data_IF_960281372842
#
_entry.id   IF_960281372842
#
_cell.length_a   1.000
_cell.length_b   1.000
_cell.length_c   1.000
_cell.angle_alpha   90.00
_cell.angle_beta   90.00
_cell.angle_gamma   90.00
#
_symmetry.space_group_name_H-M   'P 1'
#
loop_
_entity.id
_entity.type
_entity.pdbx_description
1 polymer ?
#
# COMPACT_ATOMS: atom_id res chain seq x y z
N UNK A 1 -17.27 -61.31 24.36
CA UNK A 1 -16.87 -61.55 25.26
C UNK A 1 -17.51 -62.72 25.99
N UNK A 2 -16.74 -63.52 26.60
CA UNK A 2 -17.67 -64.74 26.70
C UNK A 2 -17.46 -64.86 28.61
N UNK A 3 -18.16 -64.51 29.01
CA UNK A 3 -18.57 -64.26 30.57
C UNK A 3 -19.63 -65.00 31.17
N UNK A 4 -19.24 -66.01 32.43
CA UNK A 4 -20.39 -66.67 33.04
C UNK A 4 -21.59 -66.25 34.03
N UNK A 5 -22.38 -66.66 34.59
CA UNK A 5 -23.40 -66.48 35.71
C UNK A 5 -23.24 -65.05 36.47
N UNK A 6 -21.83 -65.48 37.00
CA UNK A 6 -21.42 -64.44 38.03
C UNK A 6 -19.75 -63.93 37.96
N UNK A 7 -20.37 -63.24 36.45
CA UNK A 7 -19.58 -62.05 35.91
C UNK A 7 -17.81 -62.80 35.32
N UNK A 8 -17.77 -63.94 35.65
CA UNK A 8 -16.18 -64.12 35.60
C UNK A 8 -15.96 -64.60 34.01
N UNK A 9 -14.62 -64.07 33.84
CA UNK A 9 -14.42 -64.02 31.91
C UNK A 9 -14.11 -65.13 31.53
N UNK A 10 -14.59 -66.14 31.21
CA UNK A 10 -13.93 -67.43 30.54
C UNK A 10 -13.22 -67.54 29.17
N UNK A 11 -12.67 -68.43 29.26
CA UNK A 11 -12.19 -68.43 27.97
C UNK A 11 -12.84 -68.68 26.39
N UNK A 12 -12.69 -68.35 25.77
CA UNK A 12 -14.01 -68.02 23.90
C UNK A 12 -14.65 -69.46 24.20
N UNK A 13 -13.55 -70.96 23.53
CA UNK A 13 -14.05 -71.59 24.50
C UNK A 13 -14.99 -72.46 24.67
N UNK A 14 -15.67 -71.93 25.48
CA UNK A 14 -16.64 -72.01 26.78
C UNK A 14 -17.74 -71.50 25.98
N UNK A 15 -17.72 -70.49 25.40
CA UNK A 15 -19.18 -70.12 24.50
C UNK A 15 -19.71 -70.97 23.35
N UNK A 16 -20.37 -71.68 23.49
CA UNK A 16 -21.31 -72.80 22.20
C UNK A 16 -22.23 -71.52 21.30
N UNK A 17 -21.71 -70.38 20.58
CA UNK A 17 -22.39 -69.59 20.20
C UNK A 17 -21.90 -69.04 19.33
N UNK A 18 -22.15 -68.50 17.85
CA UNK A 18 -21.22 -67.97 16.78
C UNK A 18 -21.04 -66.31 17.03
N UNK A 19 -20.07 -66.12 17.51
CA UNK A 19 -19.50 -64.46 17.76
C UNK A 19 -20.21 -63.96 16.48
N UNK A 20 -20.42 -62.68 16.99
CA UNK A 20 -20.92 -61.35 16.57
C UNK A 20 -20.19 -60.82 15.60
N UNK A 21 -20.68 -60.89 14.41
CA UNK A 21 -19.67 -60.11 13.18
C UNK A 21 -19.11 -58.85 14.01
N UNK A 22 -17.61 -58.35 14.09
CA UNK A 22 -16.96 -57.54 14.80
C UNK A 22 -16.62 -56.45 13.43
N UNK A 23 -17.01 -57.02 12.26
CA UNK A 23 -16.63 -56.23 11.14
C UNK A 23 -17.52 -55.61 10.56
N UNK A 24 -17.19 -54.61 10.05
CA UNK A 24 -18.27 -53.25 8.69
C UNK A 24 -17.86 -53.14 8.17
N UNK A 25 -18.22 -53.53 6.62
CA UNK A 25 -17.53 -52.97 5.33
C UNK A 25 -18.07 -51.60 5.28
N UNK A 26 -16.71 -50.49 5.78
CA UNK A 26 -16.99 -49.08 5.64
C UNK A 26 -17.06 -48.96 4.28
N UNK A 27 -18.21 -48.37 3.46
CA UNK A 27 -18.60 -47.71 2.43
C UNK A 27 -17.59 -46.38 2.23
N UNK A 28 -16.78 -45.95 2.57
CA UNK A 28 -15.37 -45.37 2.45
C UNK A 28 -15.40 -45.02 1.05
N UNK A 29 -16.26 -43.61 0.90
CA UNK A 29 -16.04 -42.67 -0.59
C UNK A 29 -14.97 -42.47 -0.79
N UNK A 30 -14.19 -42.50 -2.07
CA UNK A 30 -13.07 -42.33 -2.70
C UNK A 30 -12.03 -41.70 -1.68
N UNK A 31 -10.87 -42.09 -1.43
CA UNK A 31 -9.95 -40.84 -0.90
C UNK A 31 -9.50 -39.74 -1.00
N UNK A 32 -9.48 -38.83 -0.15
CA UNK A 32 -8.73 -37.56 -0.79
C UNK A 32 -7.31 -37.84 -1.53
N UNK A 33 -7.21 -37.62 -2.92
CA UNK A 33 -5.77 -37.37 -3.78
C UNK A 33 -5.19 -35.62 -4.10
N UNK A 34 -4.15 -35.95 -4.25
CA UNK A 34 -3.65 -34.79 -4.95
C UNK A 34 -4.28 -34.48 -6.09
N UNK A 35 -4.27 -33.04 -6.60
CA UNK A 35 -5.07 -32.41 -7.42
C UNK A 35 -4.13 -31.22 -7.85
N UNK A 36 -4.15 -30.99 -8.72
CA UNK A 36 -3.22 -29.68 -9.57
C UNK A 36 -3.86 -28.51 -10.29
N UNK A 37 -3.42 -27.39 -10.10
CA UNK A 37 -4.10 -26.13 -10.86
C UNK A 37 -3.07 -26.08 -12.53
N UNK A 38 -3.81 -25.85 -13.22
CA UNK A 38 -2.87 -25.64 -14.75
C UNK A 38 -1.65 -24.91 -14.42
N UNK A 39 -0.73 -25.13 -15.10
CA UNK A 39 0.49 -24.55 -15.40
C UNK A 39 0.47 -22.88 -15.66
N UNK A 40 0.68 -22.06 -14.65
CA UNK A 40 1.53 -20.95 -15.00
C UNK A 40 2.20 -20.42 -15.80
N UNK A 41 2.05 -19.40 -15.98
CA UNK A 41 3.20 -18.57 -17.40
C UNK A 41 4.69 -19.18 -17.09
N UNK A 42 5.39 -19.28 -18.05
CA UNK A 42 7.20 -19.65 -17.68
C UNK A 42 7.33 -18.20 -16.97
N UNK A 43 8.74 -18.50 -15.86
CA UNK A 43 9.03 -17.53 -15.30
C UNK A 43 9.94 -16.40 -16.38
N UNK A 44 10.73 -17.02 -17.65
CA UNK A 44 11.11 -16.29 -18.25
C UNK A 44 10.16 -15.70 -19.52
N UNK A 45 10.60 -15.11 -20.48
CA UNK A 45 10.09 -14.22 -21.16
C UNK A 45 10.10 -14.69 -23.03
N UNK A 46 11.73 -15.65 -22.41
CA UNK A 46 12.37 -16.27 -23.54
C UNK A 46 13.39 -17.03 -22.66
N UNK A 47 13.39 -17.92 -23.95
CA UNK A 47 14.41 -19.26 -23.38
C UNK A 47 14.03 -20.15 -22.45
N UNK A 48 15.56 -20.80 -21.71
CA UNK A 48 14.63 -21.81 -21.05
C UNK A 48 13.89 -21.71 -19.21
N UNK A 49 13.10 -21.58 -19.07
CA UNK A 49 13.09 -21.53 -17.46
C UNK A 49 12.03 -22.22 -16.64
N UNK A 50 11.29 -21.83 -15.85
CA UNK A 50 10.58 -22.74 -14.92
C UNK A 50 8.87 -22.01 -14.90
N UNK A 51 8.06 -23.33 -15.07
CA UNK A 51 6.42 -22.64 -14.52
C UNK A 51 5.87 -23.44 -13.75
N UNK A 52 5.20 -22.75 -12.85
CA UNK A 52 4.69 -23.44 -11.34
C UNK A 52 3.08 -23.71 -11.80
N UNK A 53 2.22 -24.78 -10.77
CA UNK A 53 1.08 -25.05 -10.32
C UNK A 53 1.01 -25.24 -8.99
N UNK A 54 -0.32 -24.76 -8.61
CA UNK A 54 -0.65 -25.16 -7.16
C UNK A 54 -1.36 -27.27 -7.25
N UNK A 55 -1.03 -27.71 -5.94
CA UNK A 55 -1.06 -28.77 -5.74
C UNK A 55 -1.70 -28.79 -4.23
N UNK A 56 -2.65 -28.95 -4.66
CA UNK A 56 -3.70 -29.08 -3.26
C UNK A 56 -4.09 -30.21 -3.17
N UNK A 57 -5.04 -30.95 -1.13
CA UNK A 57 -5.27 -32.04 -1.62
C UNK A 57 -6.87 -31.86 -1.60
N UNK A 58 -7.63 -32.67 -2.80
CA UNK A 58 -8.81 -32.29 -2.73
C UNK A 58 -9.83 -33.69 -2.36
N UNK A 59 -10.85 -33.70 -1.23
CA UNK A 59 -11.57 -34.63 -1.26
C UNK A 59 -12.60 -34.78 -2.09
N UNK A 60 -13.72 -36.19 -2.47
CA UNK A 60 -14.30 -36.79 -2.98
C UNK A 60 -15.19 -35.64 -3.58
N UNK A 61 -15.36 -34.24 -1.87
CA UNK A 61 -16.60 -33.36 -2.69
C UNK A 61 -16.33 -32.18 -3.27
N UNK A 62 -14.88 -32.26 -3.58
CA UNK A 62 -14.13 -31.17 -4.64
C UNK A 62 -13.58 -30.20 -3.45
N UNK A 63 -13.82 -30.34 -2.00
CA UNK A 63 -13.35 -29.75 -1.04
C UNK A 63 -11.73 -29.77 -0.61
N UNK A 64 -11.32 -28.37 -1.16
CA UNK A 64 -9.64 -28.82 -0.47
C UNK A 64 -9.48 -29.01 1.03
N UNK A 65 -8.90 -30.09 1.52
CA UNK A 65 -8.66 -30.46 2.53
C UNK A 65 -7.28 -30.37 3.12
N UNK A 66 -6.68 -31.14 4.04
CA UNK A 66 -5.49 -30.41 4.84
C UNK A 66 -4.78 -31.74 4.11
N UNK A 67 -3.15 -31.16 3.48
CA UNK A 67 -2.32 -32.11 2.40
C UNK A 67 -2.09 -33.31 3.42
N UNK A 68 -2.15 -33.60 4.88
CA UNK A 68 -2.01 -34.73 5.38
C UNK A 68 -2.58 -35.66 5.57
N UNK A 69 -3.59 -35.82 4.98
CA UNK A 69 -4.69 -36.33 4.55
C UNK A 69 -4.16 -37.30 3.25
N UNK A 70 -3.40 -36.62 2.27
CA UNK A 70 -2.95 -37.11 1.30
C UNK A 70 -1.33 -37.48 0.97
N UNK A 71 -1.06 -37.36 2.42
CA UNK A 71 0.44 -37.19 2.41
C UNK A 71 1.18 -39.17 2.13
N UNK A 72 0.40 -39.66 1.94
CA UNK A 72 0.59 -40.65 1.96
C UNK A 72 0.82 -41.36 0.37
N UNK A 73 0.21 -40.52 -0.40
CA UNK A 73 0.21 -40.99 -2.33
C UNK A 73 1.45 -39.45 -2.69
N UNK A 74 1.95 -40.12 -3.94
CA UNK A 74 3.00 -39.61 -4.42
C UNK A 74 2.52 -38.14 -4.85
N UNK A 75 2.98 -36.97 -4.19
CA UNK A 75 2.87 -35.37 -4.47
C UNK A 75 3.37 -35.13 -5.86
N UNK A 76 2.29 -34.65 -6.79
CA UNK A 76 3.20 -34.34 -7.91
C UNK A 76 3.61 -32.84 -7.85
N UNK A 77 4.35 -32.76 -9.01
CA UNK A 77 5.73 -31.35 -9.08
C UNK A 77 4.63 -30.41 -9.38
N UNK A 78 5.48 -29.55 -8.27
CA UNK A 78 4.79 -28.32 -8.50
C UNK A 78 5.40 -27.16 -8.83
N UNK A 79 6.22 -27.56 -9.69
CA UNK A 79 7.59 -27.10 -11.09
C UNK A 79 7.93 -27.50 -12.35
N UNK A 80 7.86 -27.26 -13.17
CA UNK A 80 8.73 -28.60 -14.58
C UNK A 80 9.13 -27.11 -15.23
N UNK A 81 10.13 -27.83 -15.74
CA UNK A 81 11.11 -26.70 -17.10
C UNK A 81 9.90 -26.20 -18.31
N UNK A 82 9.86 -25.12 -18.35
CA UNK A 82 9.82 -24.71 -19.68
C UNK A 82 10.76 -24.14 -20.79
N UNK A 83 10.39 -23.85 -22.14
CA UNK A 83 10.90 -23.80 -23.00
C UNK A 83 10.43 -22.73 -23.78
N UNK A 84 10.79 -21.62 -24.13
CA UNK A 84 9.71 -20.48 -24.53
C UNK A 84 10.45 -20.26 -25.96
N UNK A 85 10.80 -19.00 -26.51
CA UNK A 85 11.46 -18.50 -27.98
C UNK A 85 12.96 -18.64 -27.22
N UNK A 86 13.90 -19.04 -28.20
CA UNK A 86 15.23 -18.37 -28.25
C UNK A 86 15.35 -17.26 -27.43
N UNK A 87 16.13 -16.88 -26.33
CA UNK A 87 16.48 -15.23 -25.99
C UNK A 87 17.48 -14.72 -27.56
N UNK A 88 16.41 -13.26 -28.01
CA UNK A 88 17.51 -12.80 -28.79
C UNK A 88 19.22 -11.87 -27.72
N UNK A 89 19.29 -11.37 -28.31
CA UNK A 89 20.68 -10.68 -27.87
C UNK A 89 20.46 -9.70 -26.73
N UNK A 90 19.02 -9.59 -26.19
CA UNK A 90 18.28 -8.48 -24.85
C UNK A 90 17.25 -9.45 -24.96
N UNK A 91 16.75 -9.57 -23.56
CA UNK A 91 15.77 -9.78 -23.03
C UNK A 91 14.85 -9.24 -21.72
N UNK A 92 13.46 -9.26 -21.41
CA UNK A 92 12.84 -8.81 -20.13
C UNK A 92 13.67 -9.25 -18.96
N UNK A 93 14.32 -8.65 -17.92
CA UNK A 93 14.53 -9.66 -16.43
C UNK A 93 13.74 -8.89 -15.60
N UNK A 94 13.21 -10.11 -14.70
CA UNK A 94 12.20 -9.21 -13.81
C UNK A 94 12.70 -10.02 -12.23
N UNK A 95 12.31 -9.03 -11.39
CA UNK A 95 12.36 -9.58 -9.93
C UNK A 95 11.32 -10.34 -9.24
N UNK A 96 11.21 -11.58 -8.04
CA UNK A 96 9.94 -11.86 -7.66
C UNK A 96 9.52 -10.22 -6.78
N UNK A 97 8.28 -10.81 -6.79
CA UNK A 97 6.71 -10.20 -6.62
C UNK A 97 7.21 -9.79 -4.87
N UNK A 98 7.06 -8.35 -4.84
CA UNK A 98 6.60 -7.73 -3.49
C UNK A 98 5.38 -8.39 -2.54
N UNK A 99 5.42 -8.31 -1.35
CA UNK A 99 4.44 -8.72 -0.25
C UNK A 99 3.56 -7.84 -1.06
N UNK A 100 2.38 -7.70 -0.92
CA UNK A 100 0.69 -6.95 -1.34
C UNK A 100 1.01 -6.21 -0.35
N UNK A 101 0.79 -4.64 -0.97
CA UNK A 101 0.68 -3.19 -0.17
C UNK A 101 -0.39 -3.51 0.57
N UNK A 102 -1.25 -4.22 1.12
CA UNK A 102 -2.10 -4.61 1.93
C UNK A 102 -1.99 -6.13 2.93
N UNK A 103 -2.75 -6.20 4.22
CA UNK A 103 -2.51 -7.31 4.94
C UNK A 103 -4.11 -7.87 4.14
N UNK A 104 -4.74 -7.48 4.78
CA UNK A 104 -6.07 -7.41 4.21
C UNK A 104 -6.89 -6.48 3.21
N UNK A 105 -8.02 -6.98 2.47
CA UNK A 105 -9.10 -6.44 1.61
C UNK A 105 -7.58 -6.47 0.15
N UNK A 106 -8.40 -5.48 -0.92
CA UNK A 106 -7.88 -5.27 -1.76
C UNK A 106 -6.55 -4.89 -1.81
N UNK A 107 -5.10 -4.87 -2.26
CA UNK A 107 -4.11 -4.34 -2.73
C UNK A 107 -3.43 -4.93 -4.20
N UNK A 108 -1.91 -4.51 -4.17
CA UNK A 108 -1.59 -4.50 -4.81
C UNK A 108 -0.02 -5.39 -4.88
N UNK A 109 0.29 -5.87 -5.47
CA UNK A 109 2.04 -6.30 -5.65
C UNK A 109 2.87 -5.75 -6.66
N UNK A 110 4.25 -5.48 -6.94
CA UNK A 110 4.77 -4.85 -7.72
C UNK A 110 5.94 -5.64 -7.74
N UNK A 111 6.45 -5.70 -8.66
CA UNK A 111 7.92 -6.14 -9.34
C UNK A 111 9.03 -5.25 -10.16
N UNK A 112 10.64 -5.36 -10.03
CA UNK A 112 10.74 -4.77 -10.92
C UNK A 112 10.96 -5.34 -12.05
N UNK A 113 10.75 -4.53 -13.38
CA UNK A 113 11.55 -4.73 -15.08
C UNK A 113 12.19 -4.20 -15.59
N UNK A 114 12.91 -4.67 -15.66
CA UNK A 114 14.04 -4.15 -16.92
C UNK A 114 14.74 -5.30 -17.91
N UNK A 115 15.24 -4.43 -18.99
CA UNK A 115 15.91 -4.87 -19.83
C UNK A 115 17.50 -5.41 -19.53
N UNK A 116 17.38 -6.16 -20.27
CA UNK A 116 19.49 -6.91 -19.95
C UNK A 116 19.70 -7.81 -20.84
N UNK A 117 21.19 -7.41 -21.34
CA UNK A 117 21.86 -8.52 -22.22
C UNK A 117 22.43 -9.53 -21.31
N UNK A 118 21.76 -10.85 -22.70
CA UNK A 118 22.28 -11.83 -22.30
C UNK A 118 23.61 -12.10 -21.69
N UNK A 119 24.60 -11.88 -22.05
CA UNK A 119 26.03 -12.03 -22.14
C UNK A 119 26.45 -11.61 -20.91
N UNK A 120 26.03 -10.84 -20.17
CA UNK A 120 26.62 -10.22 -18.92
C UNK A 120 25.66 -9.65 -17.90
N UNK A 121 24.53 -10.51 -18.30
CA UNK A 121 23.54 -10.55 -17.65
C UNK A 121 23.02 -8.69 -17.15
N UNK A 122 23.63 -7.69 -17.67
CA UNK A 122 23.43 -5.86 -17.18
C UNK A 122 22.30 -5.74 -17.77
N UNK A 123 21.91 -4.78 -17.17
CA UNK A 123 20.46 -3.74 -17.43
C UNK A 123 20.66 -2.93 -18.66
N UNK A 124 20.31 -2.46 -19.44
CA UNK A 124 20.79 -1.83 -20.45
C UNK A 124 19.53 -0.72 -20.50
N UNK A 125 19.46 -0.01 -21.76
CA UNK A 125 18.04 0.54 -22.59
C UNK A 125 16.76 -0.36 -22.38
N UNK A 126 15.95 0.22 -21.77
CA UNK A 126 14.31 -0.32 -22.21
C UNK A 126 14.23 -0.64 -23.88
N UNK A 127 14.72 0.39 -24.86
CA UNK A 127 14.36 0.07 -25.86
C UNK A 127 14.76 -0.94 -26.86
N UNK A 128 15.89 -1.39 -26.31
CA UNK A 128 16.61 -2.59 -27.00
C UNK A 128 15.45 -4.18 -26.75
N UNK A 129 14.80 -3.99 -25.70
CA UNK A 129 14.11 -4.96 -25.89
C UNK A 129 12.20 -4.40 -26.40
N UNK A 130 11.86 -5.78 -26.81
CA UNK A 130 10.76 -5.85 -27.69
C UNK A 130 9.38 -6.08 -26.54
N UNK A 131 8.98 -5.23 -26.76
CA UNK A 131 7.68 -3.99 -25.46
C UNK A 131 6.92 -5.34 -25.43
N UNK A 132 6.63 -6.09 -26.91
CA UNK A 132 5.47 -7.32 -26.61
C UNK A 132 5.92 -8.48 -25.94
N UNK A 133 6.97 -8.54 -25.16
CA UNK A 133 7.53 -9.58 -24.18
C UNK A 133 7.83 -8.70 -23.31
N UNK A 134 7.37 -7.97 -22.89
CA UNK A 134 7.31 -6.90 -21.30
C UNK A 134 6.67 -7.58 -20.54
N UNK A 135 7.25 -8.15 -19.30
CA UNK A 135 6.67 -9.14 -18.28
C UNK A 135 5.62 -7.63 -17.44
N UNK A 136 4.70 -8.11 -17.08
CA UNK A 136 3.48 -7.13 -15.83
C UNK A 136 4.17 -6.61 -14.90
N UNK A 137 4.60 -5.62 -14.53
CA UNK A 137 5.23 -5.13 -13.40
C UNK A 137 4.29 -4.76 -12.28
N UNK A 138 2.87 -4.75 -12.23
CA UNK A 138 1.93 -4.68 -11.00
C UNK A 138 1.10 -5.76 -10.99
N UNK A 139 0.52 -6.05 -9.76
CA UNK A 139 -0.76 -7.35 -10.26
C UNK A 139 -1.44 -7.18 -8.65
N UNK A 140 -2.82 -7.54 -9.41
CA UNK A 140 -3.70 -6.94 -7.51
C UNK A 140 -3.44 -8.61 -6.80
N UNK A 141 -3.71 -7.87 -5.59
CA UNK A 141 -3.62 -8.82 -4.33
C UNK A 141 -5.09 -8.78 -3.56
N UNK A 142 -5.72 -10.08 -3.22
CA UNK A 142 -6.69 -10.34 -2.29
C UNK A 142 -6.48 -11.01 -1.30
N UNK A 143 -6.75 -10.34 -0.21
CA UNK A 143 -6.79 -11.18 1.01
C UNK A 143 -8.48 -10.87 1.77
N UNK A 144 -8.69 -11.85 2.66
CA UNK A 144 -9.51 -11.52 3.69
C UNK A 144 -10.08 -9.92 3.56
N UNK A 145 -11.55 -9.68 4.00
CA UNK A 145 -11.81 -8.14 4.65
C UNK A 145 -10.94 -7.57 5.46
N UNK A 146 -10.12 -6.47 5.39
CA UNK A 146 -10.17 -6.10 7.14
C UNK A 146 -11.11 -6.24 7.97
N UNK A 147 -10.45 -6.22 9.66
CA UNK A 147 -11.23 -6.39 10.34
C UNK A 147 -12.02 -4.95 10.61
N UNK A 148 -13.34 -4.84 10.95
CA UNK A 148 -14.24 -3.75 10.98
C UNK A 148 -14.82 -3.56 12.05
N UNK A 149 -14.58 -2.64 13.06
CA UNK A 149 -14.90 -1.93 14.20
C UNK A 149 -15.79 -1.45 14.49
N UNK A 150 -16.82 -0.92 15.26
CA UNK A 150 -17.84 -0.36 15.78
C UNK A 150 -16.95 1.38 16.50
N UNK A 151 -17.12 1.95 16.20
CA UNK A 151 -16.84 3.35 16.76
C UNK A 151 -18.29 4.05 17.28
N UNK A 152 -18.32 4.34 18.69
CA UNK A 152 -18.93 4.89 19.14
C UNK A 152 -18.69 6.23 19.57
N UNK A 153 -19.27 7.36 18.87
CA UNK A 153 -19.47 8.86 19.28
C UNK A 153 -19.31 8.81 20.59
N UNK A 154 -19.26 10.09 21.31
CA UNK A 154 -19.77 10.69 22.66
C UNK A 154 -21.31 10.20 22.48
N UNK A 155 -21.77 10.46 24.48
CA UNK A 155 -23.23 10.57 23.80
C UNK A 155 -23.77 12.30 23.97
N UNK A 156 -24.79 12.63 23.02
CA UNK A 156 -25.05 14.03 23.16
C UNK A 156 -25.84 14.49 24.37
N UNK A 157 -26.52 15.51 24.12
CA UNK A 157 -27.08 16.25 25.27
C UNK A 157 -27.91 15.33 25.64
N UNK A 158 -28.76 15.12 26.63
CA UNK A 158 -30.27 14.36 27.20
C UNK A 158 -31.28 15.24 26.64
N UNK A 159 -31.94 14.71 26.00
CA UNK A 159 -33.46 15.42 25.13
C UNK A 159 -34.11 16.09 26.44
N UNK A 160 -34.25 15.83 27.71
CA UNK A 160 -35.07 16.80 28.99
C UNK A 160 -33.43 17.61 29.90
N UNK A 161 -33.83 18.38 30.23
CA UNK A 161 -33.40 19.05 31.35
C UNK A 161 -33.40 19.12 32.39
N UNK A 162 -34.54 18.13 32.79
CA UNK A 162 -35.00 17.70 33.95
C UNK A 162 -35.61 16.12 33.84
N UNK A 163 -35.89 15.64 34.63
CA UNK A 163 -36.58 14.29 34.86
C UNK A 163 -35.74 13.09 34.09
N UNK A 164 -36.40 12.13 33.85
CA UNK A 164 -36.35 11.06 32.29
C UNK A 164 -36.10 11.74 30.97
N UNK A 165 -34.95 11.16 30.46
CA UNK A 165 -34.71 11.57 28.90
C UNK A 165 -34.12 10.65 27.83
N UNK A 166 -33.93 10.63 26.98
CA UNK A 166 -33.26 9.93 25.95
C UNK A 166 -31.89 11.17 25.60
N UNK A 167 -30.88 10.12 25.71
CA UNK A 167 -29.81 10.69 24.61
C UNK A 167 -28.91 9.90 23.51
N UNK A 168 -28.37 10.26 22.55
CA UNK A 168 -28.40 9.35 21.55
C UNK A 168 -26.64 9.34 21.02
N UNK A 169 -26.01 8.88 20.48
CA UNK A 169 -24.64 9.07 19.62
C UNK A 169 -24.61 8.18 18.60
N UNK A 170 -23.54 8.69 18.01
CA UNK A 170 -23.30 8.43 16.61
C UNK A 170 -22.56 6.92 16.62
N UNK A 171 -22.83 6.44 16.25
CA UNK A 171 -22.07 4.54 15.84
C UNK A 171 -21.92 3.76 14.56
N UNK A 172 -20.66 4.52 14.36
CA UNK A 172 -20.23 3.67 12.99
C UNK A 172 -19.16 2.94 12.75
N UNK A 173 -19.90 1.90 11.58
CA UNK A 173 -18.32 1.19 11.42
C UNK A 173 -17.47 1.13 10.25
N UNK A 174 -16.46 1.12 10.96
CA UNK A 174 -15.12 1.64 10.14
C UNK A 174 -13.67 0.18 9.94
N UNK A 175 -13.41 0.45 9.20
CA UNK A 175 -12.19 -0.59 8.56
C UNK A 175 -10.60 -0.23 9.21
N UNK A 176 -9.99 -1.42 10.39
CA UNK A 176 -8.53 -1.38 10.64
C UNK A 176 -8.00 -1.31 9.26
N UNK A 177 -6.67 -0.09 9.49
CA UNK A 177 -5.62 -0.71 8.72
C UNK A 177 -4.27 -1.92 9.36
N UNK A 178 -3.06 -2.65 9.03
CA UNK A 178 -2.16 -3.06 9.37
C UNK A 178 -1.50 -2.48 10.44
N UNK A 179 -1.57 -1.75 10.60
CA UNK A 179 -0.71 -0.74 12.20
C UNK A 179 -1.89 -0.20 13.17
N UNK A 180 -3.36 -0.63 12.60
CA UNK A 180 -4.06 -1.14 13.66
C UNK A 180 -5.03 0.57 13.58
N UNK A 181 -4.85 1.67 12.40
CA UNK A 181 -5.37 2.72 11.78
C UNK A 181 -6.59 2.87 12.06
N UNK A 182 -7.71 3.69 12.14
CA UNK A 182 -8.88 3.33 11.57
C UNK A 182 -9.10 4.45 10.32
N UNK A 183 -9.47 3.64 9.15
CA UNK A 183 -9.44 4.33 7.51
C UNK A 183 -10.64 5.17 7.65
N UNK A 184 -10.58 6.43 6.92
CA UNK A 184 -11.56 7.28 7.31
C UNK A 184 -13.39 6.34 5.94
N UNK A 185 -13.10 5.37 5.52
CA UNK A 185 -14.21 5.04 4.94
C UNK A 185 -14.86 4.26 5.89
N UNK A 186 -16.40 4.54 5.89
CA UNK A 186 -17.21 4.06 6.59
C UNK A 186 -17.90 2.43 5.82
N UNK A 187 -17.78 1.60 6.28
CA UNK A 187 -17.78 0.21 5.65
C UNK A 187 -19.31 -0.55 6.47
N UNK A 188 -20.09 -1.38 5.53
CA UNK A 188 -21.05 -2.01 5.53
C UNK A 188 -20.52 -3.40 6.22
N UNK A 189 -20.70 -3.86 7.41
CA UNK A 189 -20.35 -5.27 7.48
C UNK A 189 -19.68 -5.73 8.43
N UNK A 190 -20.08 -4.59 10.04
CA UNK A 190 -19.44 -4.80 11.42
C UNK A 190 -20.74 -5.72 12.11
N UNK A 191 -20.27 -6.36 12.74
CA UNK A 191 -20.90 -7.58 13.41
C UNK A 191 -21.88 -7.16 14.28
N UNK A 192 -22.93 -7.07 14.02
CA UNK A 192 -24.16 -6.57 14.56
C UNK A 192 -24.74 -7.01 16.00
N UNK A 193 -23.87 -8.21 16.60
CA UNK A 193 -24.01 -8.68 17.94
C UNK A 193 -23.55 -7.85 18.80
N UNK A 194 -22.45 -7.05 18.20
CA UNK A 194 -21.51 -6.51 19.04
C UNK A 194 -21.68 -4.88 18.86
N UNK A 195 -22.64 -4.47 18.26
CA UNK A 195 -23.19 -2.86 18.11
C UNK A 195 -23.29 -2.41 19.15
N UNK A 196 -22.59 -1.14 19.42
CA UNK A 196 -23.00 0.04 20.44
C UNK A 196 -24.67 0.05 20.29
N UNK A 197 -25.18 0.73 21.55
CA UNK A 197 -26.04 0.76 21.83
C UNK A 197 -25.71 2.51 21.07
N UNK A 198 -26.97 3.33 20.04
CA UNK A 198 -27.00 4.28 19.47
C UNK A 198 -27.91 5.11 20.69
N UNK A 199 -28.76 4.67 21.71
CA UNK A 199 -29.62 5.46 22.26
C UNK A 199 -29.69 4.96 24.09
N UNK A 200 -29.84 5.63 24.93
CA UNK A 200 -30.04 5.36 25.72
C UNK A 200 -30.49 6.12 26.89
N UNK A 201 -31.26 6.23 27.91
CA UNK A 201 -32.16 6.53 28.74
C UNK A 201 -31.03 7.29 29.62
N UNK A 202 -31.60 8.84 29.69
CA UNK A 202 -31.00 9.69 30.96
C UNK A 202 -31.85 10.05 31.81
N UNK A 203 -31.76 10.33 33.03
CA UNK A 203 -32.01 10.76 34.13
C UNK A 203 -31.84 12.11 34.51
N UNK A 204 -32.04 13.42 34.88
CA UNK A 204 -31.61 14.13 35.16
C UNK A 204 -31.93 14.78 36.79
N UNK A 205 -32.66 13.65 37.58
CA UNK A 205 -33.35 14.35 38.96
C UNK A 205 -34.93 14.92 38.45
N UNK A 206 -35.80 14.93 39.61
CA UNK A 206 -37.16 15.19 39.37
C UNK A 206 -37.46 16.82 39.01
N UNK A 207 -38.26 17.52 38.08
CA UNK A 207 -38.43 18.86 37.81
C UNK A 207 -39.45 19.14 38.49
N UNK A 208 -39.25 19.14 40.05
CA UNK A 208 -39.79 19.53 40.78
C UNK A 208 -39.45 20.29 41.92
N UNK A 209 -37.78 19.46 42.27
CA UNK A 209 -36.90 19.32 43.00
C UNK A 209 -36.53 20.64 43.62
N UNK A 210 -36.28 21.32 44.72
CA UNK A 210 -35.92 22.61 45.45
C UNK A 210 -34.42 22.75 44.50
N UNK A 211 -33.72 21.83 44.47
CA UNK A 211 -32.09 22.15 44.31
C UNK A 211 -32.06 21.05 43.37
N UNK A 212 -31.24 21.17 41.96
CA UNK A 212 -30.55 20.62 40.82
C UNK A 212 -29.67 20.69 40.70
N UNK A 213 -29.05 19.48 40.12
CA UNK A 213 -27.46 19.18 39.57
C UNK A 213 -27.54 20.11 37.67
N UNK A 214 -26.73 21.05 37.96
CA UNK A 214 -26.99 22.14 36.38
C UNK A 214 -25.26 21.89 36.18
N UNK A 215 -25.17 21.73 34.62
CA UNK A 215 -24.24 21.20 34.07
C UNK A 215 -23.88 22.36 32.77
N UNK A 216 -22.39 22.76 33.00
CA UNK A 216 -21.80 23.35 31.42
C UNK A 216 -21.43 22.44 30.29
N UNK A 217 -21.75 23.03 29.14
CA UNK A 217 -20.90 22.14 27.86
C UNK A 217 -19.64 21.75 28.72
N UNK A 218 -19.07 20.98 27.82
CA UNK A 218 -17.68 19.93 27.85
C UNK A 218 -16.35 21.32 27.84
N UNK A 219 -15.00 21.37 27.87
CA UNK A 219 -14.13 21.67 27.80
C UNK A 219 -14.03 20.89 26.39
N UNK A 220 -13.20 21.59 25.13
CA UNK A 220 -12.22 20.51 24.39
C UNK A 220 -11.42 19.81 25.26
N UNK A 221 -11.18 18.55 24.25
CA UNK A 221 -10.44 17.25 24.60
C UNK A 221 -9.37 17.71 25.40
N UNK A 222 -8.62 17.37 25.90
CA UNK A 222 -7.31 17.42 26.81
C UNK A 222 -6.15 16.76 25.34
N UNK A 223 -7.17 15.72 24.53
CA UNK A 223 -5.56 15.50 22.96
C UNK A 223 -6.59 16.00 22.26
N UNK A 224 -5.68 15.94 21.10
CA UNK A 224 -6.23 16.41 19.60
C UNK A 224 -6.38 15.21 18.84
N UNK A 225 -5.78 13.87 19.12
CA UNK A 225 -6.06 12.78 18.79
C UNK A 225 -6.11 11.51 19.97
N UNK A 226 -6.54 10.34 19.94
CA UNK A 226 -6.36 9.48 21.29
C UNK A 226 -7.55 9.72 21.97
N UNK A 227 -7.16 8.61 23.33
CA UNK A 227 -8.04 9.23 24.48
C UNK A 227 -7.25 10.11 25.18
N UNK A 228 -8.40 11.45 25.36
CA UNK A 228 -8.11 12.68 26.12
C UNK A 228 -9.35 12.59 27.24
N UNK A 229 -8.80 13.43 28.21
CA UNK A 229 -10.32 13.86 29.28
C UNK A 229 -10.82 15.34 28.78
N UNK A 230 -12.00 15.24 29.00
CA UNK A 230 -13.34 17.07 28.86
C UNK A 230 -13.43 16.52 30.32
N UNK A 231 -13.78 18.05 30.85
CA UNK A 231 -13.59 18.48 32.21
C UNK A 231 -15.03 19.41 31.93
N UNK A 232 -16.39 19.62 32.79
CA UNK A 232 -17.17 20.25 32.84
C UNK A 232 -17.44 20.77 34.15
N UNK A 233 -17.97 21.82 34.27
CA UNK A 233 -18.50 22.80 35.70
C UNK A 233 -20.02 21.66 35.76
N UNK A 234 -20.28 21.57 37.34
CA UNK A 234 -21.01 20.74 37.83
C UNK A 234 -21.13 21.63 39.18
N UNK A 235 -22.55 21.99 39.13
CA UNK A 235 -23.36 23.06 40.18
C UNK A 235 -24.13 22.67 40.62
N UNK A 236 -24.61 22.63 41.69
CA UNK A 236 -25.91 22.55 42.71
C UNK A 236 -26.56 23.90 42.62
N UNK A 237 -27.70 23.87 42.07
CA UNK A 237 -28.09 25.06 41.47
C UNK A 237 -29.89 25.11 42.23
N UNK A 238 -30.46 26.26 42.72
CA UNK A 238 -31.67 26.42 43.32
C UNK A 238 -32.68 26.53 41.91
N UNK A 239 -34.29 26.46 42.30
CA UNK A 239 -35.09 27.44 41.48
C UNK A 239 -34.52 28.19 40.76
N UNK A 240 -34.20 29.54 40.91
CA UNK A 240 -33.61 30.79 40.57
C UNK A 240 -32.25 30.54 39.86
N UNK A 241 -31.33 29.34 39.61
CA UNK A 241 -30.04 29.33 38.81
C UNK A 241 -29.20 29.72 39.47
N UNK A 242 -29.56 29.95 41.08
CA UNK A 242 -28.31 30.32 42.04
C UNK A 242 -27.87 29.03 42.34
N UNK A 243 -26.29 29.34 42.69
CA UNK A 243 -25.29 28.20 43.02
C UNK A 243 -25.72 27.90 44.12
N UNK A 244 -25.83 26.72 44.77
CA UNK A 244 -25.96 26.51 46.23
C UNK A 244 -24.74 25.48 46.59
N UNK A 245 -24.66 25.00 47.82
CA UNK A 245 -23.97 23.90 48.82
C UNK A 245 -24.27 22.86 47.91
N UNK A 246 -23.35 21.70 47.65
CA UNK A 246 -23.29 20.61 47.00
C UNK A 246 -24.22 19.33 47.71
N UNK A 247 -24.38 19.94 49.06
CA UNK A 247 -25.09 18.60 50.00
C UNK A 247 -26.63 19.16 49.82
N UNK A 248 -26.58 20.18 49.10
CA UNK A 248 -28.84 20.16 49.06
C UNK A 248 -29.01 19.68 47.64
N UNK A 249 -28.08 19.16 46.64
CA UNK A 249 -28.54 18.47 45.99
C UNK A 249 -28.16 16.69 46.03
N UNK A 250 -29.22 16.11 45.17
CA UNK A 250 -29.09 14.60 45.58
C UNK A 250 -27.97 13.80 45.62
N UNK A 251 -26.98 13.69 45.86
CA UNK A 251 -25.49 12.96 45.37
C UNK A 251 -26.10 11.69 44.39
N UNK A 252 -26.90 10.69 44.25
CA UNK A 252 -26.96 9.71 43.62
C UNK A 252 -27.20 10.19 42.02
N UNK A 253 -28.02 11.87 42.03
CA UNK A 253 -28.24 12.26 40.42
C UNK A 253 -27.04 13.07 40.12
N UNK A 254 -25.97 13.20 40.71
CA UNK A 254 -25.00 14.32 40.41
C UNK A 254 -23.89 13.49 39.13
N UNK A 255 -24.16 13.92 38.16
CA UNK A 255 -23.59 14.09 36.86
C UNK A 255 -21.75 14.39 36.61
N UNK A 256 -21.68 13.47 36.38
CA UNK A 256 -19.42 13.49 36.01
C UNK A 256 -19.27 14.64 35.56
N UNK A 257 -18.32 15.30 36.46
CA UNK A 257 -17.26 15.99 36.58
C UNK A 257 -16.65 16.20 34.74
N UNK A 258 -16.03 14.73 35.06
CA UNK A 258 -14.93 14.54 33.63
C UNK A 258 -15.28 13.02 33.19
N UNK A 259 -15.39 13.40 31.54
CA UNK A 259 -15.26 12.39 31.70
C UNK A 259 -14.35 11.60 29.93
N UNK A 260 -13.76 10.59 29.49
CA UNK A 260 -13.03 10.63 29.01
C UNK A 260 -13.32 11.01 27.16
N UNK A 261 -12.50 11.59 26.47
CA UNK A 261 -13.11 12.02 25.26
C UNK A 261 -12.13 10.71 24.35
N UNK A 262 -12.49 10.80 23.15
CA UNK A 262 -12.20 10.09 21.96
C UNK A 262 -11.82 11.01 20.37
N UNK A 263 -10.65 11.46 20.41
CA UNK A 263 -10.71 12.50 19.64
C UNK A 263 -10.32 11.76 18.07
N UNK A 264 -10.41 10.80 18.00
CA UNK A 264 -10.13 9.68 16.63
C UNK A 264 -9.15 9.25 16.54
N UNK A 265 -8.69 8.15 15.90
CA UNK A 265 -7.36 7.54 15.98
C UNK A 265 -6.00 8.29 15.91
N UNK A 266 -4.96 8.53 16.52
CA UNK A 266 -3.71 9.07 16.09
C UNK A 266 -3.02 8.80 15.13
N UNK A 267 -2.58 9.17 14.18
CA UNK A 267 -1.98 8.59 13.16
C UNK A 267 -0.81 9.34 12.96
N UNK A 268 0.25 8.58 12.85
CA UNK A 268 1.49 9.31 12.25
C UNK A 268 1.67 10.10 11.04
N UNK A 269 2.20 11.47 11.30
CA UNK A 269 2.42 12.10 9.47
C UNK A 269 4.24 11.67 9.57
N UNK A 270 4.77 11.10 10.16
CA UNK A 270 6.47 10.52 9.67
C UNK A 270 6.44 8.98 9.80
N UNK A 271 7.54 8.72 9.18
CA UNK A 271 8.00 7.46 9.64
C UNK A 271 8.80 7.32 11.24
N UNK A 272 9.63 8.72 11.31
CA UNK A 272 9.75 8.84 12.94
C UNK A 272 9.09 8.69 13.36
N UNK A 273 7.72 9.39 13.97
CA UNK A 273 7.01 10.06 14.98
C UNK A 273 6.28 8.02 14.53
N UNK A 274 5.74 7.32 13.55
CA UNK A 274 5.11 6.18 13.64
C UNK A 274 6.19 5.16 14.39
N UNK A 275 7.59 5.02 14.46
CA UNK A 275 8.44 4.66 15.11
C UNK A 275 8.13 5.12 16.98
N UNK A 276 8.09 6.22 17.12
CA UNK A 276 8.12 6.70 18.54
C UNK A 276 6.43 6.25 19.49
N UNK A 277 5.62 6.50 18.36
CA UNK A 277 4.10 5.91 18.86
C UNK A 277 3.82 4.24 18.54
N UNK A 278 4.79 3.51 17.88
CA UNK A 278 4.98 1.60 17.57
C UNK A 278 6.18 1.28 18.01
N UNK A 279 6.01 0.19 17.85
CA UNK A 279 7.54 -0.50 18.16
C UNK A 279 7.77 -0.97 16.86
N UNK A 280 7.57 -0.21 16.13
CA UNK A 280 7.71 -1.07 14.62
C UNK A 280 9.27 -0.32 13.92
N UNK A 281 10.18 -1.02 13.43
CA UNK A 281 11.51 -0.92 13.08
C UNK A 281 11.84 -2.02 11.79
N UNK A 282 10.71 -2.09 10.97
CA UNK A 282 10.86 -2.30 9.96
C UNK A 282 10.90 -2.12 8.71
N UNK A 283 11.64 -1.84 7.53
CA UNK A 283 11.14 -0.79 6.66
C UNK A 283 10.20 -2.11 5.57
N UNK A 284 8.72 -1.20 5.30
CA UNK A 284 7.91 -1.39 4.86
C UNK A 284 7.46 -0.18 4.49
N UNK A 285 6.16 -0.36 3.30
CA UNK A 285 4.99 0.70 2.97
C UNK A 285 4.09 1.01 4.30
N UNK A 286 3.73 1.75 4.91
CA UNK A 286 3.17 2.43 5.85
C UNK A 286 2.09 3.58 5.85
N UNK A 287 1.11 3.45 6.08
CA UNK A 287 -0.05 4.24 6.34
C UNK A 287 0.80 5.65 7.22
N UNK A 288 0.30 6.68 6.57
CA UNK A 288 0.94 8.20 7.24
C UNK A 288 -0.29 8.95 7.29
N UNK A 289 -0.20 10.15 7.65
CA UNK A 289 -1.33 11.10 7.65
C UNK A 289 -0.50 12.33 6.96
N UNK A 290 -0.57 12.50 5.55
CA UNK A 290 -0.19 13.49 5.20
C UNK A 290 -0.97 14.59 4.69
N UNK A 291 -0.92 15.75 4.41
CA UNK A 291 -2.00 16.85 4.81
C UNK A 291 -3.40 16.36 5.02
N UNK A 292 -4.10 15.64 5.89
CA UNK A 292 -5.01 15.51 6.37
C UNK A 292 -5.32 14.43 5.90
N UNK A 293 -4.88 13.72 4.99
CA UNK A 293 -5.00 12.16 4.24
C UNK A 293 -4.58 11.00 4.62
N UNK A 294 -4.49 10.36 4.64
CA UNK A 294 -4.14 8.81 4.87
C UNK A 294 -3.06 8.46 3.51
N UNK A 295 -2.24 8.41 3.49
CA UNK A 295 -1.37 8.17 1.82
C UNK A 295 -0.01 7.10 2.59
N UNK A 296 0.30 6.08 1.24
CA UNK A 296 1.07 4.56 1.84
C UNK A 296 2.42 5.31 1.38
N UNK A 297 3.12 5.53 2.31
CA UNK A 297 4.68 5.53 2.35
C UNK A 297 5.44 4.58 2.22
N UNK A 298 6.93 4.65 1.84
CA UNK A 298 7.58 3.34 2.32
C UNK A 298 8.78 4.01 3.22
N UNK A 299 8.69 3.98 4.47
CA UNK A 299 10.02 4.25 5.48
C UNK A 299 11.15 3.05 5.33
N UNK A 300 12.45 3.82 5.15
CA UNK A 300 13.55 3.33 5.16
C UNK A 300 14.09 3.33 5.97
N UNK A 301 15.38 2.58 6.43
CA UNK A 301 15.97 2.25 7.76
C UNK A 301 15.02 2.95 9.04
N UNK A 302 14.14 1.98 8.89
CA UNK A 302 13.61 1.87 10.34
C UNK A 302 14.02 1.26 11.31
N UNK A 303 14.89 0.91 11.34
CA UNK A 303 15.99 0.41 12.60
C UNK A 303 17.18 1.68 13.21
N UNK A 304 17.30 2.35 12.27
CA UNK A 304 17.94 3.92 12.64
C UNK A 304 17.26 4.77 13.33
N UNK A 305 18.20 5.62 13.73
CA UNK A 305 17.48 7.12 13.98
C UNK A 305 16.78 8.02 13.45
N UNK A 306 17.02 7.81 12.03
CA UNK A 306 16.77 8.67 11.51
C UNK A 306 16.46 7.58 9.94
N UNK A 307 15.01 7.61 10.14
CA UNK A 307 14.30 6.75 9.09
C UNK A 307 13.68 7.87 7.54
N UNK A 308 13.73 7.63 6.26
CA UNK A 308 13.49 8.01 5.78
C UNK A 308 12.41 7.95 4.46
N UNK A 309 11.54 8.72 4.32
CA UNK A 309 10.18 8.44 3.50
C UNK A 309 9.99 8.49 2.08
N UNK A 310 9.59 7.22 1.65
CA UNK A 310 9.85 7.30 -0.09
C UNK A 310 8.50 7.00 -0.79
N UNK A 311 8.49 7.58 -2.38
CA UNK A 311 7.00 7.06 -2.93
C UNK A 311 7.24 5.66 -3.11
N UNK A 312 7.14 4.90 -3.84
CA UNK A 312 6.54 3.15 -4.56
C UNK A 312 5.60 3.96 -5.53
N UNK A 313 6.95 3.75 -6.79
CA UNK A 313 5.92 4.27 -7.84
C UNK A 313 5.85 2.68 -8.36
N UNK A 314 4.89 2.87 -9.94
CA UNK A 314 5.04 2.03 -10.97
C UNK A 314 6.67 1.41 -11.28
N UNK A 315 6.53 0.65 -10.55
CA UNK A 315 8.21 -0.62 -10.87
C UNK A 315 8.62 -0.91 -12.44
N UNK A 316 8.87 0.01 -13.30
CA UNK A 316 9.10 -0.36 -14.51
C UNK A 316 9.93 0.61 -15.12
N UNK A 317 11.10 0.09 -15.71
CA UNK A 317 12.47 1.06 -16.04
C UNK A 317 11.92 2.21 -16.89
N UNK A 318 11.00 1.96 -17.52
CA UNK A 318 10.03 3.32 -18.52
C UNK A 318 8.95 3.45 -17.78
N UNK A 319 8.59 3.38 -16.65
CA UNK A 319 7.62 4.32 -16.59
C UNK A 319 7.82 5.36 -15.03
N UNK A 320 9.10 5.64 -14.74
CA UNK A 320 9.46 6.38 -14.27
C UNK A 320 11.05 6.32 -14.45
N UNK A 321 11.54 7.37 -15.16
CA UNK A 321 12.77 7.62 -15.58
C UNK A 321 13.56 8.31 -16.26
N UNK A 322 14.97 8.91 -16.26
CA UNK A 322 15.07 10.40 -16.54
C UNK A 322 16.83 9.58 -17.93
N UNK A 323 16.24 10.36 -18.41
CA UNK A 323 17.58 10.00 -19.79
C UNK A 323 18.24 11.53 -19.94
N UNK A 324 19.39 11.12 -20.14
CA UNK A 324 20.36 11.88 -21.29
C UNK A 324 20.94 11.36 -22.35
N UNK A 325 20.91 11.91 -23.25
CA UNK A 325 20.66 11.03 -24.47
C UNK A 325 21.85 11.16 -25.21
N UNK A 326 22.81 9.63 -25.52
CA UNK A 326 23.76 9.52 -25.47
C UNK A 326 24.38 9.50 -27.46
N UNK A 327 23.86 9.93 -28.61
CA UNK A 327 23.71 10.03 -29.47
C UNK A 327 23.69 11.57 -30.24
N UNK A 328 24.54 11.59 -31.21
CA UNK A 328 24.65 12.80 -31.41
C UNK A 328 24.19 13.08 -33.26
N UNK A 329 23.85 13.55 -34.31
CA UNK A 329 23.47 13.85 -35.66
C UNK A 329 25.32 13.87 -35.92
N UNK A 330 25.31 13.47 -37.38
CA UNK A 330 26.69 13.91 -37.91
C UNK A 330 25.91 15.21 -39.01
N UNK A 331 25.07 15.52 -39.06
CA UNK A 331 24.76 16.72 -39.17
C UNK A 331 23.73 17.96 -38.70
N UNK A 332 24.45 17.99 -37.46
CA UNK A 332 23.72 19.26 -36.13
C UNK A 332 22.75 19.55 -36.83
N UNK A 333 22.70 20.30 -37.77
CA UNK A 333 21.64 21.63 -38.52
C UNK A 333 20.73 21.19 -38.92
N UNK A 334 20.48 20.07 -38.96
CA UNK A 334 18.75 19.42 -39.57
C UNK A 334 18.85 18.70 -39.06
N UNK A 335 16.74 18.62 -38.50
CA UNK A 335 16.26 18.00 -38.04
C UNK A 335 15.16 16.75 -38.85
N UNK A 336 16.14 15.17 -38.59
CA UNK A 336 15.74 14.44 -39.97
C UNK A 336 14.07 13.93 -39.81
N UNK A 337 13.33 14.27 -38.60
CA UNK A 337 12.16 14.17 -38.00
C UNK A 337 11.53 14.75 -37.28
N UNK A 338 10.94 15.70 -37.29
CA UNK A 338 10.22 16.48 -36.48
C UNK A 338 9.80 15.94 -35.13
N UNK A 339 9.09 15.06 -34.78
CA UNK A 339 8.21 14.16 -33.55
C UNK A 339 8.45 12.98 -33.53
N UNK A 340 9.55 12.03 -33.81
CA UNK A 340 9.76 11.03 -33.58
C UNK A 340 10.97 10.23 -32.56
N UNK A 341 10.91 9.56 -31.68
CA UNK A 341 11.72 9.09 -31.12
C UNK A 341 12.97 8.00 -31.67
N UNK A 342 13.53 8.49 -32.55
CA UNK A 342 14.27 7.95 -33.84
C UNK A 342 15.13 6.28 -33.13
N UNK A 343 14.44 5.38 -33.01
CA UNK A 343 15.11 4.27 -32.03
C UNK A 343 16.04 3.39 -32.88
N UNK A 344 16.56 3.81 -34.10
CA UNK A 344 17.84 3.50 -34.66
C UNK A 344 18.35 5.07 -35.32
N UNK A 345 19.01 5.97 -34.80
CA UNK A 345 19.34 7.11 -36.04
C UNK A 345 20.60 6.33 -36.88
N UNK A 346 20.46 6.08 -37.85
CA UNK A 346 21.38 5.54 -39.00
C UNK A 346 22.49 6.68 -39.17
N UNK A 347 22.11 8.51 -39.34
CA UNK A 347 23.02 9.16 -39.07
C UNK A 347 23.58 10.13 -37.51
N UNK A 348 23.86 8.93 -36.64
CA UNK A 348 24.29 9.76 -35.78
C UNK A 348 25.12 8.37 -35.28
N UNK A 349 26.58 9.17 -34.59
CA UNK A 349 27.32 8.70 -33.58
C UNK A 349 27.36 8.96 -32.49
N UNK A 350 27.69 8.05 -31.65
CA UNK A 350 28.03 7.71 -30.61
C UNK A 350 29.05 8.63 -29.77
N UNK A 351 28.81 10.17 -29.56
CA UNK A 351 30.22 10.72 -28.72
C UNK A 351 30.62 10.19 -27.70
N UNK A 352 31.48 10.07 -27.78
CA UNK A 352 32.95 8.96 -26.68
C UNK A 352 32.96 10.30 -25.55
N UNK A 353 32.86 11.46 -25.88
CA UNK A 353 33.24 12.70 -25.10
C UNK A 353 31.99 13.36 -24.02
N UNK A 354 30.96 13.00 -24.55
CA UNK A 354 29.71 13.16 -23.69
C UNK A 354 29.16 12.21 -22.37
N UNK A 355 30.76 12.38 -21.64
CA UNK A 355 30.23 11.69 -19.98
C UNK A 355 29.19 12.08 -19.09
N UNK A 356 27.65 12.93 -20.04
CA UNK A 356 26.85 12.88 -19.07
C UNK A 356 25.37 12.10 -19.69
N UNK A 357 25.41 11.46 -21.01
CA UNK A 357 25.06 10.64 -20.80
C UNK A 357 24.51 9.47 -20.54
N UNK A 358 23.42 8.68 -20.08
CA UNK A 358 22.67 8.39 -19.07
C UNK A 358 21.07 7.96 -18.88
N UNK A 359 21.09 6.68 -18.19
CA UNK A 359 19.44 6.17 -17.96
C UNK A 359 19.01 5.64 -17.06
N UNK A 360 18.38 6.54 -15.92
CA UNK A 360 18.35 6.12 -14.60
C UNK A 360 16.58 5.38 -14.27
N UNK A 361 16.52 4.23 -14.47
CA UNK A 361 14.96 4.19 -13.53
C UNK A 361 14.98 4.31 -12.30
N UNK A 362 13.78 4.46 -11.56
CA UNK A 362 13.40 4.92 -10.41
C UNK A 362 12.00 3.78 -10.21
N UNK A 363 12.50 3.24 -8.74
CA UNK A 363 11.28 2.36 -8.15
C UNK A 363 10.80 3.14 -7.09
N UNK A 364 11.93 3.46 -6.43
CA UNK A 364 10.87 4.86 -5.34
C UNK A 364 11.54 6.09 -5.53
N UNK A 365 11.13 7.17 -4.87
CA UNK A 365 11.74 8.09 -4.96
C UNK A 365 11.58 9.15 -3.71
N UNK A 366 12.81 9.43 -3.29
CA UNK A 366 12.62 10.12 -1.98
C UNK A 366 12.03 11.71 -1.56
N UNK A 367 11.32 11.47 -0.80
CA UNK A 367 10.06 13.09 -0.17
C UNK A 367 10.84 13.40 0.65
N UNK A 368 10.34 14.73 0.93
CA UNK A 368 10.15 15.81 1.64
C UNK A 368 8.65 15.60 2.31
N UNK A 369 8.57 14.87 3.20
CA UNK A 369 6.93 14.78 3.80
C UNK A 369 6.08 16.46 4.31
N UNK A 370 7.17 17.32 4.87
CA UNK A 370 6.66 18.30 5.02
C UNK A 370 6.66 19.25 3.55
N UNK A 371 7.70 19.18 2.76
CA UNK A 371 7.59 20.51 1.63
C UNK A 371 6.91 19.90 0.95
N UNK A 372 6.34 18.70 0.36
CA UNK A 372 5.75 17.80 -0.52
C UNK A 372 6.79 17.58 -1.81
N UNK A 373 8.25 18.24 -1.16
CA UNK A 373 8.97 17.67 -2.70
C UNK A 373 9.97 16.50 -2.92
N UNK A 374 9.81 16.13 -4.25
CA UNK A 374 11.37 15.40 -4.57
C UNK A 374 12.29 15.50 -4.16
N UNK A 375 13.39 14.64 -3.77
CA UNK A 375 14.50 14.70 -3.41
C UNK A 375 14.87 14.09 -5.30
N UNK A 376 14.87 14.53 -5.80
CA UNK A 376 15.57 14.20 -7.35
C UNK A 376 17.27 14.53 -7.17
N UNK A 377 17.97 13.69 -6.37
CA UNK A 377 19.38 13.42 -6.33
C UNK A 377 19.54 12.43 -5.87
N UNK A 378 18.50 11.93 -5.09
CA UNK A 378 18.36 10.66 -4.83
C UNK A 378 18.41 9.44 -5.03
N UNK A 379 19.40 7.87 -5.17
CA UNK A 379 19.40 7.55 -6.23
C UNK A 379 19.05 5.97 -5.09
N UNK A 380 18.58 5.98 -3.71
CA UNK A 380 18.78 4.53 -3.05
C UNK A 380 18.10 3.24 -3.93
N UNK A 381 16.40 3.46 -4.23
CA UNK A 381 15.77 3.04 -5.37
C UNK A 381 15.94 2.81 -6.70
N UNK A 382 17.17 3.42 -7.22
CA UNK A 382 17.28 3.73 -8.54
C UNK A 382 18.10 2.63 -9.31
N UNK A 383 18.00 2.52 -10.41
CA UNK A 383 18.55 1.15 -11.35
C UNK A 383 18.53 1.96 -12.57
N UNK A 384 20.27 2.19 -12.88
CA UNK A 384 21.10 2.73 -14.48
C UNK A 384 21.84 1.44 -14.96
N UNK A 385 21.45 2.23 -16.55
CA UNK A 385 22.40 1.24 -17.69
C UNK A 385 23.60 0.69 -17.60
N UNK A 386 24.11 1.17 -16.25
CA UNK A 386 26.14 1.14 -15.65
C UNK A 386 26.65 2.76 -16.38
N UNK A 387 25.97 3.81 -16.65
CA UNK A 387 26.76 4.57 -17.47
C UNK A 387 25.90 5.62 -16.07
N UNK A 388 26.31 7.23 -15.89
CA UNK A 388 26.15 8.41 -14.85
C UNK A 388 24.60 8.08 -15.02
N UNK A 389 24.29 7.95 -13.51
CA UNK A 389 22.79 8.00 -12.68
C UNK A 389 22.41 9.83 -12.84
N UNK A 390 21.00 9.27 -13.71
CA UNK A 390 20.17 10.97 -14.04
C UNK A 390 19.44 11.12 -13.10
N UNK A 391 19.24 12.48 -12.66
CA UNK A 391 18.66 12.73 -11.33
C UNK A 391 17.05 12.59 -12.16
N UNK A 392 16.16 12.84 -11.06
CA UNK A 392 14.56 12.47 -11.35
C UNK A 392 14.34 13.45 -12.23
N UNK A 393 12.99 13.12 -12.98
CA UNK A 393 12.51 14.56 -13.88
C UNK A 393 13.29 15.26 -14.94
N UNK A 394 14.70 14.72 -14.76
CA UNK A 394 15.81 15.16 -15.64
C UNK A 394 16.03 14.79 -16.70
N UNK A 395 16.02 15.33 -17.93
CA UNK A 395 16.79 15.27 -19.22
C UNK A 395 17.56 16.02 -20.10
N UNK A 396 18.48 15.70 -21.26
CA UNK A 396 19.01 16.51 -22.13
C UNK A 396 19.56 15.77 -22.90
N UNK A 397 20.51 16.24 -24.01
CA UNK A 397 21.12 15.51 -25.50
C UNK A 397 21.98 16.63 -25.80
N UNK A 398 22.46 16.03 -26.77
CA UNK A 398 23.87 16.88 -27.58
C UNK A 398 23.47 16.26 -29.17
N UNK A 399 22.11 16.70 -29.47
CA UNK A 399 21.39 15.38 -30.69
C UNK A 399 21.77 16.29 -31.69
N UNK A 400 21.35 17.76 -31.62
CA UNK A 400 20.97 18.57 -32.83
C UNK A 400 21.99 20.02 -31.97
N UNK A 401 22.28 20.98 -33.23
CA UNK A 401 22.28 23.03 -33.17
C UNK A 401 20.99 23.15 -32.73
N UNK A 402 20.07 22.56 -33.87
CA UNK A 402 18.80 23.12 -34.28
C UNK A 402 17.78 23.06 -32.85
N UNK A 403 17.47 24.58 -32.53
CA UNK A 403 16.38 24.62 -31.28
C UNK A 403 15.13 23.78 -31.18
N UNK A 404 15.20 22.55 -32.35
CA UNK A 404 14.01 21.89 -32.47
C UNK A 404 13.75 20.91 -32.42
N UNK A 405 15.06 20.14 -31.96
CA UNK A 405 14.86 18.52 -31.60
C UNK A 405 15.48 18.19 -30.74
N UNK A 406 14.94 18.04 -29.22
CA UNK A 406 15.25 17.15 -28.27
C UNK A 406 15.29 15.50 -28.43
N UNK A 407 15.64 15.03 -27.90
CA UNK A 407 15.79 13.17 -28.07
C UNK A 407 15.88 13.23 -26.51
N UNK A 408 16.83 13.65 -25.07
CA UNK A 408 16.74 13.36 -23.71
C UNK A 408 15.15 13.44 -23.54
N UNK A 409 14.73 12.38 -22.68
CA UNK A 409 13.32 12.48 -22.12
C UNK A 409 13.80 11.78 -20.93
N UNK A 410 12.32 11.93 -20.20
CA UNK A 410 12.06 11.49 -18.97
C UNK A 410 10.43 11.59 -18.38
N UNK A 411 10.13 10.58 -17.58
CA UNK A 411 8.82 10.11 -17.42
C UNK A 411 8.75 9.97 -16.02
N UNK A 412 7.64 10.76 -15.28
CA UNK A 412 7.38 10.78 -14.33
C UNK A 412 5.76 10.13 -14.15
N UNK A 413 5.61 8.90 -13.56
CA UNK A 413 4.57 8.12 -12.89
C UNK A 413 3.87 8.01 -11.76
N UNK A 414 3.11 8.96 -11.26
CA UNK A 414 2.56 8.56 -9.61
C UNK A 414 1.41 8.32 -9.88
N UNK A 415 0.94 7.89 -10.89
CA UNK A 415 -0.46 6.94 -10.42
C UNK A 415 -0.52 5.77 -9.53
N UNK A 416 -1.41 6.30 -8.84
CA UNK A 416 -2.16 5.27 -7.46
C UNK A 416 -1.22 5.42 -6.14
N UNK A 417 -0.18 6.19 -6.17
CA UNK A 417 0.50 6.97 -5.12
C UNK A 417 -0.20 7.53 -4.13
N UNK A 418 -1.75 8.34 -4.60
CA UNK A 418 -2.53 9.71 -4.42
C UNK A 418 -1.88 10.56 -4.01
N UNK A 419 -0.46 10.86 -4.87
CA UNK A 419 -0.26 11.98 -5.19
C UNK A 419 0.06 12.52 -6.47
N UNK A 420 -0.01 14.28 -6.84
CA UNK A 420 0.06 14.43 -8.18
C UNK A 420 1.28 15.44 -8.20
N UNK A 421 1.83 16.11 -9.08
CA UNK A 421 2.64 16.65 -9.81
C UNK A 421 1.89 18.10 -9.84
N UNK A 422 2.87 19.11 -9.03
CA UNK A 422 2.11 20.81 -8.88
C UNK A 422 1.96 21.34 -9.79
N UNK A 423 0.75 22.07 -10.90
CA UNK A 423 0.56 22.12 -12.06
C UNK A 423 1.87 23.62 -12.21
N UNK A 424 2.03 24.30 -10.81
CA UNK A 424 3.21 25.97 -11.03
C UNK A 424 4.61 25.28 -10.98
N UNK A 425 4.99 24.04 -11.07
CA UNK A 425 6.08 23.83 -11.58
C UNK A 425 6.85 24.09 -12.49
N UNK A 426 7.94 24.50 -12.05
CA UNK A 426 9.00 24.84 -13.22
C UNK A 426 10.15 23.92 -13.76
N UNK A 427 10.47 23.67 -14.67
CA UNK A 427 11.69 22.97 -15.51
C UNK A 427 12.75 24.57 -15.63
N UNK A 428 13.90 24.20 -15.43
CA UNK A 428 15.04 25.02 -15.57
C UNK A 428 16.00 24.48 -16.60
N UNK A 429 16.13 25.65 -17.64
CA UNK A 429 16.97 24.67 -19.17
C UNK A 429 18.18 25.40 -18.25
N UNK A 430 19.31 24.11 -18.61
CA UNK A 430 20.69 24.14 -18.85
C UNK A 430 21.58 24.07 -20.20
N UNK A 431 22.25 25.36 -20.26
CA UNK A 431 23.05 24.78 -21.38
C UNK A 431 22.56 25.71 -22.67
N UNK A 432 23.16 25.90 -23.63
CA UNK A 432 23.16 27.05 -24.97
C UNK A 432 21.98 26.72 -25.48
N UNK A 433 21.28 27.47 -25.98
CA UNK A 433 19.78 26.95 -26.90
C UNK A 433 19.45 25.71 -26.99
N UNK A 434 18.59 25.38 -25.27
CA UNK A 434 18.57 24.10 -24.81
C UNK A 434 16.83 24.27 -25.02
N UNK A 435 16.02 23.21 -25.85
CA UNK A 435 14.58 23.30 -25.61
C UNK A 435 14.10 22.33 -24.15
N UNK A 436 13.07 22.72 -24.13
CA UNK A 436 12.21 21.85 -23.32
C UNK A 436 11.04 21.46 -23.81
N UNK A 437 9.93 20.63 -24.13
CA UNK A 437 8.84 20.36 -24.08
C UNK A 437 8.52 19.44 -22.93
N UNK A 438 7.69 20.25 -21.82
CA UNK A 438 7.10 19.32 -20.77
C UNK A 438 5.60 19.24 -20.80
N UNK A 439 4.90 17.91 -20.83
CA UNK A 439 3.27 17.45 -20.78
C UNK A 439 3.06 17.26 -19.34
N UNK A 440 2.08 17.93 -18.95
CA UNK A 440 1.40 17.11 -17.56
C UNK A 440 0.13 16.92 -18.03
N UNK A 441 -0.26 15.64 -17.55
CA UNK A 441 -1.42 15.22 -17.32
C UNK A 441 -2.56 15.84 -17.08
N UNK A 442 -3.87 15.84 -17.40
CA UNK A 442 -5.19 16.76 -16.58
C UNK A 442 -5.07 16.17 -14.89
N UNK A 443 -4.54 15.17 -15.14
CA UNK A 443 -5.04 14.75 -13.45
C UNK A 443 -3.65 14.54 -12.57
N UNK A 444 -2.29 15.71 -13.09
CA UNK A 444 -1.02 15.92 -12.80
C UNK A 444 -0.09 14.50 -11.93
N UNK A 445 -0.73 13.22 -12.44
CA UNK A 445 -0.41 12.11 -12.04
C UNK A 445 0.87 11.61 -13.25
N UNK A 446 0.89 11.90 -14.12
CA UNK A 446 1.91 11.79 -15.86
C UNK A 446 2.74 12.95 -15.93
N UNK A 447 3.50 12.81 -16.16
CA UNK A 447 4.86 13.74 -16.96
C UNK A 447 5.54 13.40 -17.94
N UNK A 448 5.64 13.98 -18.55
CA UNK A 448 6.72 13.17 -19.86
C UNK A 448 7.35 14.64 -20.16
N UNK A 449 8.85 14.67 -19.90
CA UNK A 449 9.33 15.72 -20.92
C UNK A 449 10.31 15.22 -21.83
N UNK A 450 10.60 16.15 -22.83
CA UNK A 450 11.71 16.20 -24.35
C UNK A 450 12.21 17.44 -23.96
N UNK A 451 13.93 17.09 -23.53
CA UNK A 451 15.04 18.46 -23.50
C UNK A 451 16.25 17.84 -23.76
N UNK A 452 16.80 18.64 -24.59
CA UNK A 452 17.93 19.09 -25.13
C UNK A 452 18.13 20.03 -26.31
N UNK A 453 19.44 19.21 -27.41
CA UNK A 453 19.72 20.17 -28.46
C UNK A 453 21.16 20.48 -28.63
N UNK A 454 21.09 21.64 -28.32
CA UNK A 454 22.91 22.00 -28.48
C UNK A 454 23.90 21.51 -26.74
N UNK A 455 23.68 20.10 -26.78
CA UNK A 455 24.33 20.14 -25.56
C UNK A 455 23.10 20.91 -24.00
N UNK A 456 22.00 20.85 -24.20
CA UNK A 456 21.11 21.15 -23.60
C UNK A 456 20.56 20.42 -22.16
N UNK A 457 20.32 20.87 -20.97
CA UNK A 457 19.42 19.77 -20.41
C UNK A 457 18.27 20.22 -19.57
N UNK A 458 17.13 20.13 -19.29
CA UNK A 458 16.03 20.30 -18.49
C UNK A 458 16.35 19.47 -16.75
N UNK A 459 16.02 20.19 -16.10
CA UNK A 459 15.54 19.54 -14.51
C UNK A 459 14.78 20.39 -14.09
N UNK A 460 14.03 19.46 -12.80
CA UNK A 460 13.41 20.88 -11.84
C UNK A 460 14.55 21.43 -11.15
N UNK A 461 14.24 22.26 -10.14
CA UNK A 461 15.48 22.93 -9.34
C UNK A 461 15.98 22.03 -8.28
N UNK A 462 17.24 21.91 -8.23
CA UNK A 462 17.86 21.52 -7.73
C UNK A 462 17.76 21.51 -5.84
N UNK A 463 17.21 22.71 -5.30
CA UNK A 463 17.04 23.16 -3.77
C UNK A 463 15.73 22.53 -3.67
N UNK A 464 14.66 22.96 -4.43
CA UNK A 464 13.58 22.68 -4.06
C UNK A 464 12.90 21.66 -4.47
N UNK A 465 13.51 20.79 -5.75
CA UNK A 465 13.29 19.51 -6.21
C UNK A 465 11.91 19.59 -6.88
N UNK A 466 11.19 18.74 -6.81
CA UNK A 466 9.66 18.77 -7.85
C UNK A 466 8.78 18.28 -6.48
N UNK A 467 7.67 19.81 -6.84
CA UNK A 467 6.76 19.83 -5.79
C UNK A 467 5.40 18.90 -6.10
N UNK A 468 4.97 18.14 -5.11
CA UNK A 468 4.10 17.22 -5.18
C UNK A 468 2.89 17.98 -4.68
N UNK A 469 1.80 17.54 -4.75
CA UNK A 469 0.28 17.70 -3.88
C UNK A 469 -0.11 16.17 -4.02
N UNK A 470 -1.20 16.91 -2.61
CA UNK A 470 -1.89 15.43 -2.24
C UNK A 470 -3.37 15.43 -3.07
N UNK A 471 -3.83 14.37 -3.99
CA UNK A 471 -4.86 14.31 -4.63
C UNK A 471 -6.41 14.35 -3.63
N UNK A 472 -7.22 14.57 -3.34
CA UNK A 472 -8.09 14.73 -2.46
C UNK A 472 -8.83 13.06 -1.93
#
# INVERSE_FOLDING_TARGET
MCINKNGVHLADSYCKGRKPRNSKTCKQGRCPHWQTSDWGKCSTSCGQGVRSRNVFCEASNKQIVNKTLCSHLSKPDNLTSCQVRKCGRFYWKHSRWSKCSVTCGQGVRTRNVGCALMASKRLVHPRYCPKAYKPRHRKRCMFAPCAQVWVASDWQQCSQHCGEGRQSRKVTCQQLSKEGWLLPLQVTGCNQTVKPIAEQLCNIGECGAVHRWHVTSWSVCSKTCGFGRQTRQVLCVDRNGQKKANIKCLRHFKPEFSKSCYQGPCYASSCKELKKISAIVTDDDYHLLIEGQIRLIYCHKMASTHPHEYLTLPTSQDENFSEVFDKRLRKPNRCPNKDQNVIGCEDCYRNKTYNRAGHTGYMKVRINITSLAVIVRDYEFSQSDGRRRIPFATAGDCYSNTQQCPQGSFQVNLTGTGFRVKMDNSWYNKGYKTVSRISISKAGQLVRGLCGGHCGMCSPDGTTGLLLEVQP
#
